data_IF_545344222421
#
_entry.id   IF_545344222421
#
_cell.length_a   1.000
_cell.length_b   1.000
_cell.length_c   1.000
_cell.angle_alpha   90.00
_cell.angle_beta   90.00
_cell.angle_gamma   90.00
#
_symmetry.space_group_name_H-M   'P 1'
#
loop_
_entity.id
_entity.type
_entity.pdbx_description
1 polymer ?
#
# COMPACT_ATOMS: atom_id res chain seq x y z
N UNK A 1 -30.30 -38.94 -33.47
CA UNK A 1 -31.30 -38.48 -32.88
C UNK A 1 -31.26 -36.94 -32.34
N UNK A 2 -32.20 -36.54 -33.04
CA UNK A 2 -32.40 -34.40 -32.94
C UNK A 2 -31.69 -33.87 -32.13
N UNK A 3 -31.09 -32.97 -33.09
CA UNK A 3 -30.48 -31.67 -32.90
C UNK A 3 -31.32 -30.69 -32.91
N UNK A 4 -31.86 -29.90 -31.41
CA UNK A 4 -32.38 -28.58 -31.77
C UNK A 4 -31.58 -27.47 -31.76
N UNK A 5 -31.56 -26.17 -32.37
CA UNK A 5 -30.65 -25.13 -32.07
C UNK A 5 -31.44 -24.15 -31.22
N UNK A 6 -30.56 -23.35 -30.43
CA UNK A 6 -31.91 -22.47 -29.74
C UNK A 6 -31.49 -20.93 -30.37
N UNK A 7 -32.11 -20.38 -30.52
CA UNK A 7 -31.57 -18.68 -31.46
C UNK A 7 -31.58 -18.10 -30.31
N UNK A 8 -30.66 -16.96 -30.72
CA UNK A 8 -30.03 -15.80 -30.31
C UNK A 8 -30.96 -14.70 -30.25
N UNK A 9 -31.54 -13.83 -29.23
CA UNK A 9 -32.35 -12.65 -29.45
C UNK A 9 -31.69 -11.77 -29.30
N UNK A 10 -30.37 -10.65 -29.71
CA UNK A 10 -30.51 -9.61 -30.07
C UNK A 10 -31.54 -8.79 -29.55
N UNK A 11 -31.08 -7.58 -28.14
CA UNK A 11 -32.03 -6.54 -28.00
C UNK A 11 -31.61 -5.32 -28.80
N UNK A 12 -32.97 -4.49 -28.96
CA UNK A 12 -32.42 -3.30 -30.06
C UNK A 12 -31.70 -2.11 -29.18
N UNK A 13 -31.09 -1.34 -30.11
CA UNK A 13 -30.88 0.32 -29.63
C UNK A 13 -30.97 0.81 -29.49
N UNK A 14 -32.01 1.83 -28.72
CA UNK A 14 -32.60 2.79 -28.93
C UNK A 14 -31.88 4.39 -28.99
N UNK A 15 -31.77 4.99 -29.88
CA UNK A 15 -31.09 6.26 -30.15
C UNK A 15 -32.07 7.65 -29.45
N UNK A 16 -31.83 8.14 -28.58
CA UNK A 16 -32.34 9.24 -28.67
C UNK A 16 -31.89 10.40 -28.89
N UNK A 17 -32.56 11.42 -29.50
CA UNK A 17 -31.82 13.04 -30.09
C UNK A 17 -31.14 13.97 -28.79
N UNK A 18 -30.74 14.54 -29.04
CA UNK A 18 -29.97 15.54 -28.26
C UNK A 18 -30.28 16.98 -29.15
N UNK A 19 -31.47 17.28 -28.43
CA UNK A 19 -31.16 19.16 -28.92
C UNK A 19 -30.82 19.86 -28.23
N UNK A 20 -29.90 21.08 -28.98
CA UNK A 20 -28.98 21.87 -28.62
C UNK A 20 -30.13 22.93 -28.14
N UNK A 21 -30.04 24.15 -27.58
CA UNK A 21 -30.50 25.35 -27.45
C UNK A 21 -29.45 26.15 -27.40
N UNK A 22 -29.19 27.40 -28.04
CA UNK A 22 -28.39 28.19 -28.20
C UNK A 22 -29.37 29.67 -27.88
N UNK A 23 -28.54 30.04 -26.11
CA UNK A 23 -28.83 31.39 -26.29
C UNK A 23 -27.85 32.23 -26.05
N UNK A 24 -28.11 33.39 -27.10
CA UNK A 24 -26.60 34.73 -26.87
C UNK A 24 -27.53 35.57 -25.85
N UNK A 25 -26.61 35.95 -25.24
CA UNK A 25 -27.03 37.45 -24.45
C UNK A 25 -25.88 38.25 -24.58
N UNK A 26 -26.01 39.39 -25.36
CA UNK A 26 -24.87 40.74 -24.88
C UNK A 26 -25.17 41.50 -23.95
N UNK A 27 -23.89 41.89 -23.29
CA UNK A 27 -23.96 42.71 -22.38
C UNK A 27 -22.87 43.85 -22.63
N UNK A 28 -23.08 44.82 -22.70
CA UNK A 28 -22.24 45.92 -23.11
C UNK A 28 -21.37 46.39 -22.03
N UNK A 29 -20.05 47.08 -22.61
CA UNK A 29 -19.27 47.68 -21.88
C UNK A 29 -19.15 48.83 -21.33
N UNK A 30 -18.89 49.28 -19.90
CA UNK A 30 -17.91 50.00 -19.86
C UNK A 30 -17.95 50.00 -18.12
N UNK A 31 -16.68 51.04 -18.13
CA UNK A 31 -15.70 51.71 -16.88
C UNK A 31 -14.90 51.17 -16.51
N UNK A 32 -13.92 51.96 -16.71
CA UNK A 32 -12.53 51.27 -16.20
C UNK A 32 -12.51 51.94 -14.60
N UNK A 33 -11.64 51.80 -13.48
CA UNK A 33 -11.13 52.24 -12.50
C UNK A 33 -9.94 51.08 -11.98
N UNK A 34 -9.07 50.81 -11.45
CA UNK A 34 -7.93 50.41 -11.31
C UNK A 34 -7.95 50.39 -9.74
N UNK A 35 -7.90 49.10 -9.25
CA UNK A 35 -8.41 49.20 -7.90
C UNK A 35 -7.16 47.88 -7.65
N UNK A 36 -5.90 47.65 -7.20
CA UNK A 36 -4.61 46.92 -6.97
C UNK A 36 -4.90 46.26 -5.74
N UNK A 37 -5.76 45.20 -5.65
CA UNK A 37 -6.37 44.62 -4.57
C UNK A 37 -5.89 42.77 -4.57
N UNK A 38 -5.06 42.33 -4.29
CA UNK A 38 -3.99 41.28 -4.34
C UNK A 38 -4.97 40.00 -4.52
N UNK A 39 -4.90 39.56 -5.68
CA UNK A 39 -5.38 38.05 -6.00
C UNK A 39 -4.42 37.09 -5.07
N UNK A 40 -5.35 36.65 -3.80
CA UNK A 40 -5.08 35.65 -2.98
C UNK A 40 -4.92 34.12 -3.84
N UNK A 41 -3.81 33.73 -4.20
CA UNK A 41 -3.86 32.65 -4.86
C UNK A 41 -4.34 31.53 -3.70
N UNK A 42 -5.71 30.66 -5.04
CA UNK A 42 -6.18 30.09 -4.09
C UNK A 42 -5.31 28.55 -4.14
N UNK A 43 -4.49 28.15 -3.29
CA UNK A 43 -3.70 27.06 -2.71
C UNK A 43 -5.12 26.06 -2.86
N UNK A 44 -5.28 25.42 -3.82
CA UNK A 44 -6.00 24.17 -4.20
C UNK A 44 -5.14 23.00 -3.24
N UNK A 45 -5.73 22.64 -1.90
CA UNK A 45 -5.31 21.65 -1.22
C UNK A 45 -4.66 20.44 -1.75
N UNK A 46 -3.09 20.26 -1.94
CA UNK A 46 -2.66 18.64 -2.55
C UNK A 46 -3.39 17.63 -1.36
N UNK A 47 -4.20 17.39 -2.16
CA UNK A 47 -5.02 16.35 -1.37
C UNK A 47 -4.16 14.98 -1.19
N UNK A 48 -3.14 14.42 -1.18
CA UNK A 48 -2.16 13.57 -1.08
C UNK A 48 -2.45 13.20 0.77
N UNK A 49 -3.14 11.86 1.21
CA UNK A 49 -2.99 11.70 1.76
C UNK A 49 -2.02 11.97 2.87
N UNK A 50 -1.74 12.16 4.15
CA UNK A 50 -0.53 12.87 4.77
C UNK A 50 0.00 11.36 5.55
N UNK A 51 1.48 11.59 5.31
CA UNK A 51 2.42 10.31 5.12
C UNK A 51 1.95 9.48 6.46
N UNK A 52 2.06 8.24 6.65
CA UNK A 52 1.87 7.34 7.66
C UNK A 52 3.09 7.87 8.93
N UNK A 53 2.69 7.83 10.08
CA UNK A 53 3.82 7.64 11.03
C UNK A 53 4.07 6.75 12.31
N UNK A 54 4.53 6.63 12.53
CA UNK A 54 4.91 5.28 13.86
C UNK A 54 5.97 6.68 15.02
N UNK A 55 4.79 6.94 16.18
CA UNK A 55 5.87 8.15 16.76
C UNK A 55 7.09 8.70 16.00
N UNK A 56 6.15 9.55 15.44
CA UNK A 56 6.24 11.09 14.61
C UNK A 56 7.31 10.47 13.35
N UNK A 57 7.60 9.12 13.13
CA UNK A 57 8.70 8.60 11.92
C UNK A 57 7.61 7.78 10.90
N UNK A 58 8.35 8.46 9.83
CA UNK A 58 7.55 7.94 8.43
C UNK A 58 8.37 7.00 7.61
N UNK A 59 8.17 6.60 6.32
CA UNK A 59 9.15 6.44 5.18
C UNK A 59 10.13 7.39 4.75
N UNK A 60 10.86 7.23 3.98
CA UNK A 60 11.34 8.33 3.46
C UNK A 60 10.39 8.77 2.05
N UNK A 61 10.15 10.08 2.56
CA UNK A 61 8.75 10.56 1.30
C UNK A 61 9.62 11.35 -0.04
N UNK A 62 10.85 11.12 -0.29
CA UNK A 62 11.82 11.30 -1.53
C UNK A 62 12.16 10.30 -1.77
N UNK A 63 11.87 9.18 -1.68
CA UNK A 63 12.00 7.97 -2.47
C UNK A 63 11.33 7.36 -3.44
N UNK A 64 12.00 6.93 -4.48
CA UNK A 64 11.30 6.95 -5.65
C UNK A 64 10.47 5.50 -5.87
N UNK A 65 11.05 4.93 -4.74
CA UNK A 65 9.71 3.51 -5.19
C UNK A 65 9.28 3.89 -3.42
N UNK A 66 7.85 3.48 -3.72
CA UNK A 66 7.40 3.73 -2.49
C UNK A 66 5.52 3.27 -2.76
N UNK A 67 4.84 2.72 -1.70
CA UNK A 67 3.44 2.15 -2.43
C UNK A 67 2.69 2.38 -0.67
N UNK A 68 1.58 2.88 -0.63
CA UNK A 68 0.46 2.59 0.47
C UNK A 68 -0.53 1.97 0.10
N UNK A 69 -0.78 1.20 0.93
CA UNK A 69 -2.48 0.42 1.17
C UNK A 69 -3.08 0.46 2.09
N UNK A 70 -4.43 0.31 2.25
CA UNK A 70 -5.06 -0.04 3.40
C UNK A 70 -6.09 -1.45 3.35
N UNK A 71 -6.52 -1.62 4.51
CA UNK A 71 -7.99 -2.25 4.43
C UNK A 71 -9.06 -2.47 5.88
N UNK A 72 -9.71 -2.79 5.44
CA UNK A 72 -10.60 -2.70 6.84
C UNK A 72 -10.97 -4.27 6.78
N UNK A 73 -10.76 -5.09 8.30
CA UNK A 73 -10.48 -5.72 8.88
C UNK A 73 -11.53 -6.29 10.35
N UNK A 74 -12.65 -6.79 9.98
CA UNK A 74 -13.57 -7.28 10.49
C UNK A 74 -13.27 -8.24 11.77
N UNK A 75 -12.54 -8.05 12.65
CA UNK A 75 -11.72 -8.46 14.01
C UNK A 75 -11.43 -7.73 15.09
N UNK A 76 -11.04 -8.44 16.17
CA UNK A 76 -10.83 -7.96 17.34
C UNK A 76 -9.36 -6.68 17.15
N UNK A 77 -8.70 -5.68 17.48
CA UNK A 77 -7.86 -5.00 16.87
C UNK A 77 -6.21 -6.09 18.05
N UNK A 78 -6.75 -6.25 19.26
CA UNK A 78 -5.78 -7.41 19.66
C UNK A 78 -5.06 -8.61 19.03
N UNK A 79 -6.35 -9.01 17.89
CA UNK A 79 -6.33 -10.49 17.27
C UNK A 79 -5.32 -10.12 16.00
N UNK A 80 -5.60 -8.54 15.69
CA UNK A 80 -4.87 -8.11 14.28
C UNK A 80 -3.61 -7.68 14.69
N UNK A 81 -3.16 -7.30 15.73
CA UNK A 81 -2.11 -6.59 16.67
C UNK A 81 -1.02 -8.22 16.78
N UNK A 82 -1.21 -8.99 17.34
CA UNK A 82 -0.79 -10.32 17.78
C UNK A 82 -0.53 -11.08 16.73
N UNK A 83 -1.43 -10.86 15.36
CA UNK A 83 -0.77 -11.63 14.12
C UNK A 83 0.42 -10.94 13.59
N UNK A 84 0.21 -9.56 13.61
CA UNK A 84 1.03 -8.84 12.96
C UNK A 84 2.27 -8.63 13.65
N UNK A 85 2.49 -9.03 15.02
CA UNK A 85 3.80 -8.53 15.94
C UNK A 85 4.31 -10.01 16.46
N UNK A 86 3.32 -11.08 16.62
CA UNK A 86 4.01 -12.30 16.57
C UNK A 86 4.57 -12.67 15.48
N UNK A 87 6.05 -12.17 14.90
CA UNK A 87 6.31 -12.21 13.85
C UNK A 87 7.11 -13.78 13.14
N UNK A 88 6.99 -14.34 14.84
CA UNK A 88 7.61 -15.79 14.13
C UNK A 88 6.93 -16.76 13.64
N UNK A 89 5.35 -16.54 13.84
CA UNK A 89 4.01 -16.47 13.68
C UNK A 89 3.82 -16.47 12.07
N UNK A 90 4.19 -15.70 11.04
CA UNK A 90 3.97 -14.86 10.02
C UNK A 90 4.09 -16.58 8.94
N UNK A 91 5.01 -17.46 8.91
CA UNK A 91 4.90 -18.40 8.48
C UNK A 91 3.78 -19.02 8.50
N UNK A 92 3.02 -19.20 8.79
CA UNK A 92 1.92 -20.26 9.13
C UNK A 92 0.15 -18.92 8.54
N UNK A 93 0.32 -17.79 8.01
CA UNK A 93 -0.77 -17.45 7.71
C UNK A 93 -0.17 -16.08 6.92
N UNK A 94 1.35 -15.88 6.60
CA UNK A 94 1.70 -15.00 5.50
C UNK A 94 2.47 -15.92 4.10
N UNK A 95 1.79 -16.52 3.41
CA UNK A 95 2.11 -17.27 2.07
C UNK A 95 3.47 -17.02 2.14
N UNK A 96 3.65 -15.39 1.54
CA UNK A 96 5.06 -15.38 0.84
C UNK A 96 6.42 -15.58 1.74
N UNK A 97 5.80 -15.56 3.07
CA UNK A 97 7.22 -15.54 3.67
C UNK A 97 7.45 -16.83 4.34
N UNK A 98 8.56 -17.27 3.81
CA UNK A 98 8.76 -18.88 3.38
C UNK A 98 9.94 -19.29 4.82
N UNK A 99 10.30 -18.35 5.54
CA UNK A 99 10.83 -18.98 6.88
C UNK A 99 10.90 -17.32 7.61
N UNK A 100 10.86 -17.88 9.51
CA UNK A 100 11.27 -16.19 9.74
C UNK A 100 12.02 -17.03 11.30
N UNK A 101 13.15 -15.49 11.69
CA UNK A 101 13.75 -15.98 12.53
C UNK A 101 13.32 -14.61 13.50
N UNK A 102 13.21 -14.57 15.02
CA UNK A 102 13.75 -13.35 15.55
C UNK A 102 15.22 -13.48 15.80
N UNK A 103 15.71 -12.39 16.12
CA UNK A 103 17.29 -12.79 16.53
C UNK A 103 17.60 -12.19 17.53
N UNK A 104 16.63 -11.40 18.22
CA UNK A 104 16.85 -11.61 19.62
C UNK A 104 15.95 -12.08 20.65
N UNK A 105 16.27 -11.99 21.82
CA UNK A 105 15.65 -13.28 23.09
C UNK A 105 13.99 -12.08 23.70
N UNK A 106 13.22 -12.77 23.58
CA UNK A 106 11.70 -12.25 24.41
C UNK A 106 10.85 -11.81 23.01
N UNK A 107 9.50 -10.88 23.50
CA UNK A 107 8.98 -10.21 22.23
C UNK A 107 8.94 -9.51 21.75
N UNK A 108 8.59 -8.89 20.49
CA UNK A 108 8.76 -7.95 19.50
C UNK A 108 9.04 -6.97 20.21
N UNK A 109 10.09 -5.76 20.19
CA UNK A 109 10.38 -4.41 20.81
C UNK A 109 10.64 -3.69 19.99
N UNK A 110 11.12 -2.17 20.07
CA UNK A 110 12.16 -1.63 19.81
C UNK A 110 13.07 -2.21 19.84
N UNK A 111 14.25 -2.00 19.04
CA UNK A 111 15.59 -2.21 18.66
C UNK A 111 15.33 -3.43 18.72
N UNK A 112 14.51 -4.61 18.21
CA UNK A 112 14.31 -5.88 18.12
C UNK A 112 15.19 -6.27 16.40
N UNK A 113 15.47 -6.99 16.25
CA UNK A 113 15.72 -7.59 14.60
C UNK A 113 15.27 -9.00 14.74
N UNK A 114 15.21 -8.72 13.59
CA UNK A 114 14.22 -9.86 13.06
C UNK A 114 14.88 -10.42 11.42
N UNK A 115 14.92 -11.71 11.07
CA UNK A 115 15.19 -12.00 9.53
C UNK A 115 13.87 -12.87 9.08
N UNK A 116 13.62 -12.56 7.67
CA UNK A 116 12.90 -13.72 6.86
C UNK A 116 13.28 -13.77 5.45
N UNK A 117 12.50 -14.67 5.22
CA UNK A 117 12.62 -14.81 3.63
C UNK A 117 11.80 -15.13 2.68
N UNK A 118 11.35 -14.27 1.10
CA UNK A 118 10.06 -14.41 0.81
C UNK A 118 11.00 -14.53 -0.98
N UNK A 119 9.98 -15.30 -1.65
CA UNK A 119 10.37 -15.39 -3.18
C UNK A 119 10.24 -14.22 -3.74
N UNK A 120 11.45 -13.86 -4.68
CA UNK A 120 11.32 -12.78 -5.44
C UNK A 120 10.99 -13.03 -6.82
N UNK A 121 9.97 -12.92 -7.40
CA UNK A 121 9.75 -13.74 -9.12
C UNK A 121 11.38 -12.90 -9.92
N UNK A 122 11.27 -13.73 -11.23
CA UNK A 122 12.46 -13.58 -12.51
C UNK A 122 11.22 -11.70 -13.16
N UNK A 123 12.57 -10.44 -12.98
CA UNK A 123 12.24 -10.10 -14.04
C UNK A 123 13.06 -10.11 -15.17
N UNK A 124 12.43 -9.07 -16.44
CA UNK A 124 13.66 -9.07 -17.31
C UNK A 124 15.15 -9.07 -17.27
N UNK A 125 15.67 -8.09 -16.14
CA UNK A 125 16.77 -8.11 -15.93
C UNK A 125 17.39 -8.86 -14.40
N UNK A 126 16.91 -9.78 -13.87
CA UNK A 126 17.28 -10.35 -12.63
C UNK A 126 16.32 -11.65 -12.55
N UNK A 127 17.22 -12.87 -12.52
CA UNK A 127 16.17 -14.12 -12.16
C UNK A 127 15.57 -14.16 -10.83
N UNK A 128 14.53 -15.04 -11.14
CA UNK A 128 14.31 -15.47 -9.69
C UNK A 128 15.18 -15.61 -8.79
N UNK A 129 14.71 -15.05 -7.38
CA UNK A 129 15.64 -15.51 -6.19
C UNK A 129 14.71 -15.54 -4.61
N UNK A 130 15.27 -15.87 -3.94
CA UNK A 130 14.61 -15.75 -2.57
C UNK A 130 15.62 -14.67 -1.63
N UNK A 131 14.55 -13.40 -1.40
CA UNK A 131 15.07 -12.08 -0.47
C UNK A 131 15.29 -12.50 0.54
N UNK A 132 16.75 -12.13 1.49
CA UNK A 132 16.95 -12.54 2.70
C UNK A 132 16.91 -11.27 3.11
N UNK A 133 15.70 -10.81 3.71
CA UNK A 133 15.53 -9.48 4.97
C UNK A 133 15.41 -9.07 6.01
N UNK A 134 16.56 -8.58 6.41
CA UNK A 134 16.70 -8.52 8.26
C UNK A 134 16.47 -7.26 8.27
N UNK A 135 15.24 -6.93 9.46
CA UNK A 135 14.94 -5.76 9.60
C UNK A 135 15.16 -5.63 11.42
N UNK A 136 15.17 -4.60 11.28
CA UNK A 136 15.47 -3.58 12.80
C UNK A 136 13.83 -2.85 13.29
N UNK A 137 13.36 -3.14 14.05
CA UNK A 137 12.44 -2.66 14.65
C UNK A 137 13.08 -0.85 15.42
N UNK A 138 11.87 0.32 15.00
CA UNK A 138 12.66 1.28 15.41
C UNK A 138 11.43 2.04 16.26
N UNK A 139 10.43 1.53 16.03
CA UNK A 139 9.06 2.39 16.76
C UNK A 139 8.21 1.11 16.78
N UNK A 140 7.65 0.72 17.92
CA UNK A 140 6.72 -0.04 18.66
C UNK A 140 5.90 0.58 19.42
N UNK A 141 4.31 0.90 19.24
CA UNK A 141 3.27 1.63 20.09
C UNK A 141 2.42 0.24 20.21
N UNK A 142 1.90 -0.28 21.18
CA UNK A 142 1.25 -1.39 21.24
C UNK A 142 -0.12 -1.03 20.73
N UNK A 143 -1.08 -1.89 19.98
CA UNK A 143 -2.61 -1.33 19.01
C UNK A 143 -2.19 -0.28 18.34
N UNK A 144 -1.29 0.23 18.02
CA UNK A 144 -1.32 1.76 17.40
C UNK A 144 -0.25 1.48 16.15
N UNK A 145 1.01 1.24 15.74
CA UNK A 145 1.57 1.29 15.01
C UNK A 145 2.83 0.53 15.13
N UNK A 146 3.62 0.16 14.36
CA UNK A 146 5.03 -0.66 14.20
C UNK A 146 5.71 0.37 12.99
N UNK A 147 7.24 0.66 12.73
CA UNK A 147 7.81 0.69 12.28
C UNK A 147 9.21 0.13 12.16
N UNK A 148 9.52 -0.47 10.92
CA UNK A 148 11.11 -1.06 10.75
C UNK A 148 11.53 -0.86 9.76
N UNK A 149 13.14 -1.29 9.20
CA UNK A 149 13.66 -1.15 8.50
C UNK A 149 14.58 -2.08 8.51
N UNK A 150 15.24 -2.21 7.08
CA UNK A 150 16.27 -3.27 6.74
C UNK A 150 16.51 -3.85 5.53
N UNK A 151 17.72 -4.38 4.89
CA UNK A 151 18.09 -4.11 3.28
C UNK A 151 17.22 -5.64 3.05
N UNK A 152 16.84 -6.08 1.86
CA UNK A 152 16.59 -7.34 1.29
C UNK A 152 17.92 -7.54 0.38
N UNK A 153 18.31 -8.70 0.59
CA UNK A 153 19.29 -9.79 -0.57
C UNK A 153 19.18 -11.10 -0.73
N UNK A 154 19.04 -11.05 -1.75
CA UNK A 154 19.01 -12.18 -2.99
C UNK A 154 20.18 -12.14 -4.18
N UNK A 155 20.29 -13.50 -5.11
CA UNK A 155 21.15 -13.58 -5.71
C UNK A 155 20.72 -12.96 -6.65
N UNK A 156 21.65 -12.11 -7.54
CA UNK A 156 21.23 -11.03 -8.25
C UNK A 156 19.87 -9.84 -7.99
N UNK A 157 19.95 -9.87 -6.80
CA UNK A 157 18.60 -8.77 -6.52
C UNK A 157 19.15 -7.98 -4.88
N UNK A 158 19.33 -6.90 -5.08
CA UNK A 158 19.35 -6.40 -3.57
C UNK A 158 18.51 -4.73 -3.73
N UNK A 159 18.10 -4.73 -2.62
CA UNK A 159 17.60 -3.92 -1.95
C UNK A 159 18.09 -3.57 -0.89
N UNK A 160 18.88 -2.10 -0.70
CA UNK A 160 19.39 -1.28 0.26
C UNK A 160 19.51 -1.15 1.50
N UNK A 161 18.13 -0.54 1.36
CA UNK A 161 17.40 -0.27 2.33
C UNK A 161 15.51 -0.35 2.27
N UNK A 162 14.58 -0.70 2.91
CA UNK A 162 13.11 -0.63 2.82
C UNK A 162 12.99 -0.04 4.51
N UNK A 163 11.96 0.73 4.38
CA UNK A 163 11.46 1.40 5.28
C UNK A 163 10.08 0.93 5.29
N UNK A 164 9.15 0.03 6.50
CA UNK A 164 7.94 -0.48 6.44
C UNK A 164 7.17 0.50 7.47
N UNK A 165 6.27 1.34 7.23
CA UNK A 165 4.87 1.51 8.48
C UNK A 165 4.07 0.73 8.44
N UNK A 166 3.34 0.69 9.82
CA UNK A 166 1.72 -0.11 9.90
C UNK A 166 0.92 0.71 10.85
N UNK A 167 -0.09 1.08 10.53
CA UNK A 167 -1.12 1.76 11.87
C UNK A 167 -2.28 0.76 11.91
N UNK A 168 -2.55 0.90 12.96
CA UNK A 168 -3.91 0.11 13.21
C UNK A 168 -4.87 1.00 13.86
N UNK A 169 -6.05 1.18 13.29
CA UNK A 169 -7.38 2.21 13.86
C UNK A 169 -8.58 1.62 14.25
N UNK A 170 -9.09 1.61 15.17
CA UNK A 170 -10.58 1.26 15.62
C UNK A 170 -11.50 1.90 14.93
N UNK A 171 -12.43 1.73 13.87
CA UNK A 171 -13.30 2.08 13.09
C UNK A 171 -14.37 1.57 13.05
N UNK A 172 -15.90 2.26 12.84
CA UNK A 172 -16.70 1.35 12.69
C UNK A 172 -16.85 0.76 11.46
N UNK A 173 -17.00 -1.05 11.72
CA UNK A 173 -16.97 -2.03 10.98
C UNK A 173 -15.75 -2.85 11.74
N UNK A 174 -14.92 -2.15 12.23
CA UNK A 174 -13.46 -3.13 12.64
C UNK A 174 -11.90 -2.65 12.88
N UNK A 175 -11.12 -2.86 12.01
CA UNK A 175 -9.79 -2.28 11.94
C UNK A 175 -9.61 -2.00 10.64
N UNK A 176 -9.16 -0.69 11.05
CA UNK A 176 -8.41 0.11 9.61
C UNK A 176 -7.11 -0.28 9.51
N UNK A 177 -6.47 -1.33 8.75
CA UNK A 177 -5.31 -0.96 8.68
C UNK A 177 -4.37 -0.70 7.71
N UNK A 178 -3.54 0.28 8.20
CA UNK A 178 -2.81 0.60 7.17
C UNK A 178 -1.42 0.80 6.75
N UNK A 179 -0.76 0.35 5.71
CA UNK A 179 0.93 0.31 5.47
C UNK A 179 1.30 0.99 4.52
N UNK A 180 2.45 1.49 4.47
CA UNK A 180 3.24 2.22 3.66
C UNK A 180 5.07 2.03 4.29
N UNK A 181 5.20 1.82 2.40
CA UNK A 181 6.74 0.98 2.32
C UNK A 181 7.42 1.95 1.41
N UNK A 182 8.80 2.08 1.46
CA UNK A 182 9.57 2.67 0.25
C UNK A 182 10.69 1.81 0.44
N UNK A 183 11.33 1.60 -0.40
CA UNK A 183 12.71 1.00 -0.90
C UNK A 183 13.82 1.73 -1.78
N UNK A 184 15.01 1.58 -1.46
CA UNK A 184 16.41 2.32 -1.37
C UNK A 184 17.22 1.53 -2.24
N UNK A 185 17.85 1.85 -3.01
CA UNK A 185 19.48 0.83 -3.72
C UNK A 185 19.52 1.09 -5.24
N UNK A 186 20.57 0.96 -5.79
CA UNK A 186 20.86 1.33 -7.20
C UNK A 186 20.07 0.34 -7.69
N UNK A 187 19.91 -0.98 -7.79
CA UNK A 187 19.50 -1.98 -8.32
C UNK A 187 17.90 -1.84 -8.70
N UNK A 188 17.23 -1.96 -7.42
CA UNK A 188 15.91 -1.54 -7.32
C UNK A 188 15.32 0.03 -8.11
N UNK A 189 16.22 0.98 -8.03
CA UNK A 189 16.00 2.12 -8.50
C UNK A 189 16.46 2.02 -10.25
N UNK A 190 16.90 1.43 -10.68
CA UNK A 190 17.27 0.98 -12.21
C UNK A 190 16.16 1.32 -12.92
N UNK A 191 15.04 0.17 -12.04
CA UNK A 191 13.49 0.06 -12.91
C UNK A 191 12.31 0.36 -11.74
N UNK A 192 12.17 1.57 -11.54
CA UNK A 192 11.03 2.14 -10.84
C UNK A 192 9.58 1.57 -10.99
N UNK A 193 9.32 1.96 -12.50
CA UNK A 193 7.70 1.01 -12.16
C UNK A 193 7.66 -0.19 -12.30
N UNK A 194 9.00 -1.48 -12.57
CA UNK A 194 8.55 -2.65 -11.89
C UNK A 194 8.81 -2.59 -10.38
N UNK A 195 9.69 -2.20 -9.38
CA UNK A 195 10.00 -2.17 -8.31
C UNK A 195 9.12 -1.80 -7.44
N UNK A 196 8.28 -0.54 -8.13
CA UNK A 196 6.63 -0.02 -7.09
C UNK A 196 5.48 -1.38 -7.83
N UNK A 197 5.89 -1.82 -8.74
CA UNK A 197 4.60 -2.94 -8.91
C UNK A 197 4.69 -3.65 -8.18
N UNK A 198 6.05 -4.29 -8.03
CA UNK A 198 6.45 -5.98 -7.09
C UNK A 198 6.06 -5.14 -5.68
N UNK A 199 6.37 -3.86 -5.08
CA UNK A 199 6.38 -3.52 -3.87
C UNK A 199 4.70 -3.53 -3.26
N UNK A 200 3.97 -3.00 -4.00
CA UNK A 200 2.58 -2.62 -4.20
C UNK A 200 2.27 -4.45 -4.12
N UNK A 201 2.27 -5.10 -5.08
CA UNK A 201 1.97 -6.62 -4.94
C UNK A 201 2.04 -7.34 -3.53
N UNK A 202 3.35 -6.84 -3.05
CA UNK A 202 3.72 -7.22 -1.76
C UNK A 202 2.59 -6.99 -0.65
N UNK A 203 2.38 -5.75 -0.93
CA UNK A 203 1.55 -5.12 0.66
C UNK A 203 0.33 -5.42 0.48
N UNK A 204 0.14 -5.40 -0.84
CA UNK A 204 -1.97 -5.71 -0.45
C UNK A 204 -2.08 -7.84 -0.49
N UNK A 205 -1.03 -8.54 -0.70
CA UNK A 205 -0.68 -9.53 -0.81
C UNK A 205 -0.92 -10.03 1.09
N UNK A 206 0.07 -9.34 1.70
CA UNK A 206 0.01 -9.26 3.15
C UNK A 206 -1.42 -8.52 3.86
N UNK A 207 -1.77 -7.70 3.26
CA UNK A 207 -3.20 -7.15 4.27
C UNK A 207 -4.18 -8.34 3.47
N UNK A 208 -4.19 -8.49 2.78
CA UNK A 208 -4.89 -9.63 2.56
C UNK A 208 -4.97 -10.87 2.95
N UNK A 209 -3.75 -11.64 3.29
CA UNK A 209 -3.55 -12.54 4.43
C UNK A 209 -4.00 -12.22 5.57
N UNK A 210 -3.27 -10.67 6.08
CA UNK A 210 -3.68 -10.25 7.72
C UNK A 210 -5.05 -10.82 7.95
N UNK A 211 -5.81 -9.85 6.91
CA UNK A 211 -7.62 -9.87 7.19
C UNK A 211 -8.05 -11.56 7.24
N UNK A 212 -7.18 -12.37 6.20
CA UNK A 212 -8.24 -13.58 5.89
C UNK A 212 -7.88 -14.34 7.21
N UNK A 213 -6.36 -13.89 8.28
CA UNK A 213 -6.12 -14.72 9.37
C UNK A 213 -6.95 -14.35 10.64
N UNK A 214 -7.02 -13.07 10.58
CA UNK A 214 -7.50 -12.28 11.97
C UNK A 214 -9.02 -12.51 11.78
N UNK A 215 -9.98 -12.62 10.63
CA UNK A 215 -11.19 -12.78 10.43
C UNK A 215 -12.05 -14.61 10.93
N UNK A 216 -10.76 -15.08 10.63
CA UNK A 216 -10.79 -16.31 10.81
C UNK A 216 -10.35 -17.19 11.88
N UNK A 217 -9.83 -15.90 12.90
CA UNK A 217 -9.56 -16.42 14.59
C UNK A 217 -10.16 -15.50 15.38
N UNK A 218 -11.38 -14.67 14.96
CA UNK A 218 -12.73 -14.20 15.39
C UNK A 218 -13.87 -14.75 15.95
#
# INVERSE_FOLDING_TARGET
>A
MSTTPRTSRRPARILVPLAAALALTTATACGAEDDETGRAATTTPNTHPAPLTCGGAGIDGDARIRYRTETLIDAPLRTIWELQTDVERWPSWQQPVTSMKLLDQGPLREGSRFQWTTPAPATATTPATTLVITSSVHQLQPDTCVRWSGPGIGDGLRIDNGVHVWTFTEVDGGVLVRTEENWTGAQVEADVPTSTAFLGAGLEAWLRDLKAAAEAAS
#
